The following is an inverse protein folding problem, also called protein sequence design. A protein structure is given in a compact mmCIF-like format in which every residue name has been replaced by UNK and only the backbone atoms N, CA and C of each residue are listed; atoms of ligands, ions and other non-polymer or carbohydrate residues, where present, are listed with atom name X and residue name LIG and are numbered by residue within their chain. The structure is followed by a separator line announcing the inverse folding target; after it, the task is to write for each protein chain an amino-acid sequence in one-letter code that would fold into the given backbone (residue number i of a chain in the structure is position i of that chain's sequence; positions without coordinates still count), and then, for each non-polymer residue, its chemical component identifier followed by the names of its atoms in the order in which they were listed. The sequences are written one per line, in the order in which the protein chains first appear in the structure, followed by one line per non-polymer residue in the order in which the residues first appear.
data_IF_895433584120
#
_entry.id   IF_895433584120
#
_cell.length_a   1.000
_cell.length_b   1.000
_cell.length_c   1.000
_cell.angle_alpha   90.00
_cell.angle_beta   90.00
_cell.angle_gamma   90.00
#
_symmetry.space_group_name_H-M   'P 1'
#
loop_
_entity.id
_entity.type
_entity.pdbx_description
1 polymer ?
#
# COMPACT_ATOMS: atom_id res chain seq x y z
N UNK A 1 6.30 -2.20 -9.39
CA UNK A 1 5.75 -1.14 -8.54
C UNK A 1 6.58 -0.07 -8.20
N UNK A 2 7.01 -0.60 -6.92
CA UNK A 2 7.95 -0.06 -5.75
C UNK A 2 8.94 1.03 -6.37
N UNK A 3 9.57 0.85 -7.79
CA UNK A 3 10.71 1.99 -8.48
C UNK A 3 9.89 3.03 -8.98
N UNK A 4 8.55 2.77 -9.37
CA UNK A 4 7.42 4.38 -9.51
C UNK A 4 7.31 4.74 -8.29
N UNK A 5 6.77 4.37 -7.35
CA UNK A 5 6.54 4.82 -5.85
C UNK A 5 7.63 6.19 -5.74
N UNK A 6 8.92 5.04 -5.90
CA UNK A 6 10.30 5.83 -5.27
C UNK A 6 10.68 6.73 -6.34
N UNK A 7 10.59 6.83 -7.37
CA UNK A 7 10.73 7.76 -8.30
C UNK A 7 10.07 9.12 -7.96
N UNK A 8 8.74 8.92 -7.75
CA UNK A 8 7.69 9.86 -8.14
C UNK A 8 8.31 10.31 -6.64
N UNK A 9 7.56 9.82 -5.82
CA UNK A 9 8.29 10.33 -4.03
C UNK A 9 9.52 10.95 -4.25
N UNK A 10 10.82 10.68 -4.89
CA UNK A 10 11.43 11.52 -4.65
C UNK A 10 11.40 12.89 -5.58
N UNK A 11 10.86 12.56 -7.25
CA UNK A 11 10.77 13.66 -8.04
C UNK A 11 9.66 15.19 -7.02
N UNK A 12 8.88 14.53 -6.32
CA UNK A 12 8.28 15.53 -5.11
C UNK A 12 8.82 16.05 -4.07
N UNK A 13 10.01 15.28 -3.15
CA UNK A 13 10.76 16.32 -2.76
C UNK A 13 11.69 16.65 -3.26
N UNK A 14 12.16 16.62 -4.52
CA UNK A 14 13.30 17.41 -5.06
C UNK A 14 12.28 18.88 -5.38
N UNK A 15 11.01 18.58 -5.93
CA UNK A 15 10.27 19.58 -5.91
C UNK A 15 10.39 20.33 -4.77
N UNK A 16 9.98 19.69 -3.54
CA UNK A 16 9.38 20.69 -2.18
C UNK A 16 10.55 21.30 -1.89
N UNK A 17 12.09 20.51 -1.91
CA UNK A 17 13.12 21.11 -1.92
C UNK A 17 13.98 22.49 -2.30
N UNK A 18 13.53 22.28 -3.44
CA UNK A 18 13.81 23.65 -4.54
C UNK A 18 12.93 23.79 -5.54
N UNK A 19 12.09 24.17 -4.97
CA UNK A 19 10.74 25.35 -5.45
C UNK A 19 10.76 25.86 -6.87
N UNK A 20 10.60 25.93 -8.19
CA UNK A 20 11.05 26.91 -8.91
C UNK A 20 10.25 28.13 -8.86
N UNK A 21 10.70 29.43 -9.16
CA UNK A 21 9.53 30.60 -8.86
C UNK A 21 8.37 30.42 -9.44
N UNK A 22 8.24 29.83 -10.55
CA UNK A 22 6.72 29.57 -11.16
C UNK A 22 5.39 28.43 -11.02
N UNK A 23 5.87 28.02 -9.94
CA UNK A 23 5.38 26.81 -9.84
C UNK A 23 3.68 26.38 -9.33
N UNK A 24 3.18 26.58 -9.87
CA UNK A 24 1.78 26.39 -9.93
C UNK A 24 1.56 24.46 -8.94
N UNK A 25 1.16 25.02 -7.56
CA UNK A 25 1.05 24.01 -6.82
C UNK A 25 -0.24 22.49 -6.77
N UNK A 26 -1.45 23.97 -7.17
CA UNK A 26 -2.37 23.24 -7.51
C UNK A 26 -2.90 21.97 -8.59
N UNK A 27 -1.84 21.84 -10.00
CA UNK A 27 -1.89 20.73 -10.38
C UNK A 27 -1.10 19.93 -10.07
N UNK A 28 0.08 20.11 -9.47
CA UNK A 28 0.86 18.96 -8.56
C UNK A 28 0.00 18.58 -7.56
N UNK A 29 -0.65 19.26 -6.63
CA UNK A 29 -1.60 18.43 -5.58
C UNK A 29 -2.61 17.65 -6.29
N UNK A 30 -3.18 17.73 -7.59
CA UNK A 30 -4.25 17.17 -7.83
C UNK A 30 -3.58 15.93 -8.09
N UNK A 31 -2.49 15.68 -9.02
CA UNK A 31 -1.64 15.17 -9.46
C UNK A 31 -1.34 13.45 -8.51
N UNK A 32 -0.95 14.45 -7.07
CA UNK A 32 -0.59 13.76 -6.10
C UNK A 32 -1.45 12.90 -5.29
N UNK A 33 -2.92 13.33 -5.53
CA UNK A 33 -3.83 13.06 -4.61
C UNK A 33 -3.72 11.54 -5.88
N UNK A 34 -4.09 11.82 -6.86
CA UNK A 34 -4.32 10.92 -7.99
C UNK A 34 -3.73 9.53 -7.68
N UNK A 35 -2.23 9.73 -7.71
CA UNK A 35 -1.07 8.75 -7.57
C UNK A 35 -1.30 8.28 -5.93
N UNK A 36 -1.85 9.14 -5.07
CA UNK A 36 -2.36 8.55 -3.44
C UNK A 36 -2.86 7.09 -3.83
N UNK A 37 -4.43 8.01 -4.50
CA UNK A 37 -5.13 6.72 -4.72
C UNK A 37 -5.15 5.40 -5.37
N UNK A 38 -4.60 5.47 -6.32
CA UNK A 38 -3.83 4.22 -7.12
C UNK A 38 -3.46 3.24 -5.93
N UNK A 39 -2.53 4.00 -5.20
CA UNK A 39 -1.84 3.15 -4.15
C UNK A 39 -2.57 2.94 -2.77
N UNK A 40 -3.77 3.19 -2.33
CA UNK A 40 -4.81 2.91 -1.76
C UNK A 40 -5.68 2.22 -2.40
N UNK A 41 -5.40 1.65 -3.59
CA UNK A 41 -6.56 0.86 -4.28
C UNK A 41 -5.57 -0.27 -3.93
N UNK A 42 -3.89 -0.26 -4.61
CA UNK A 42 -3.43 -1.92 -4.79
C UNK A 42 -3.81 -2.36 -3.22
N UNK A 43 -3.54 -1.06 -2.24
CA UNK A 43 -3.31 -1.85 -0.82
C UNK A 43 -4.86 -2.26 -0.64
N UNK A 44 -5.79 -1.63 -0.53
CA UNK A 44 -6.74 -2.57 -0.69
C UNK A 44 -7.50 -4.05 -1.12
N UNK A 45 -6.75 -4.02 -2.31
CA UNK A 45 -7.02 -4.96 -3.00
C UNK A 45 -6.12 -6.46 -2.50
N UNK A 46 -4.63 -6.32 -1.68
CA UNK A 46 -3.80 -6.77 -1.01
C UNK A 46 -4.58 -7.07 0.31
N UNK A 47 -5.32 -6.10 1.25
CA UNK A 47 -6.28 -6.79 2.29
C UNK A 47 -6.71 -7.25 1.96
N UNK A 48 -7.95 -7.23 1.06
CA UNK A 48 -9.16 -8.20 0.51
C UNK A 48 -8.38 -9.83 0.47
N UNK A 49 -7.54 -9.84 -0.54
CA UNK A 49 -6.62 -10.96 -1.04
C UNK A 49 -6.44 -11.82 0.04
N UNK A 50 -5.56 -10.93 1.35
CA UNK A 50 -4.96 -11.40 2.90
C UNK A 50 -6.04 -11.87 3.53
N UNK A 51 -6.99 -11.06 3.74
CA UNK A 51 -7.89 -11.57 4.25
C UNK A 51 -8.81 -12.73 3.82
N UNK A 52 -9.00 -13.34 2.70
CA UNK A 52 -9.22 -14.09 2.14
C UNK A 52 -8.41 -15.59 2.61
N UNK A 53 -6.56 -15.31 2.06
CA UNK A 53 -6.49 -16.51 2.50
C UNK A 53 -6.43 -16.91 3.95
N UNK A 54 -6.39 -15.48 5.11
CA UNK A 54 -6.16 -15.85 6.41
C UNK A 54 -8.17 -16.31 6.55
N UNK A 55 -9.03 -15.94 6.18
CA UNK A 55 -10.24 -16.71 6.27
C UNK A 55 -10.29 -18.51 6.13
N UNK A 56 -9.82 -18.76 5.10
CA UNK A 56 -9.65 -19.95 4.09
C UNK A 56 -8.92 -20.91 4.71
N UNK A 57 -7.33 -20.30 5.35
CA UNK A 57 -6.56 -21.08 6.38
C UNK A 57 -7.47 -21.25 7.80
N UNK A 58 -7.93 -20.89 8.19
CA UNK A 58 -8.97 -21.01 9.24
C UNK A 58 -10.15 -22.05 9.66
N UNK A 59 -10.91 -21.93 8.13
CA UNK A 59 -11.90 -22.98 7.47
C UNK A 59 -10.76 -24.05 6.69
N UNK A 60 -9.43 -24.59 7.05
CA UNK A 60 -8.69 -25.34 6.40
C UNK A 60 -8.46 -26.27 7.87
N UNK A 61 -7.83 -25.22 8.62
CA UNK A 61 -7.53 -25.89 9.96
C UNK A 61 -8.48 -26.19 10.97
N UNK A 62 -9.89 -25.48 10.73
CA UNK A 62 -11.40 -25.91 11.58
C UNK A 62 -11.56 -27.50 11.18
N UNK A 63 -11.39 -28.21 9.73
CA UNK A 63 -11.57 -29.39 9.02
C UNK A 63 -10.85 -30.45 9.29
N UNK A 64 -9.51 -29.73 9.81
CA UNK A 64 -8.48 -30.77 10.09
C UNK A 64 -8.55 -31.12 11.33
N UNK A 65 -9.13 -30.42 12.37
CA UNK A 65 -9.60 -30.71 13.46
C UNK A 65 -10.63 -31.46 13.96
N UNK A 66 -11.32 -31.49 12.92
CA UNK A 66 -12.47 -32.64 13.37
C UNK A 66 -12.12 -34.06 12.51
N UNK A 67 -12.08 -33.84 11.30
CA UNK A 67 -11.72 -35.20 10.34
C UNK A 67 -10.09 -35.76 10.48
N UNK A 68 -9.02 -35.38 10.73
CA UNK A 68 -7.57 -35.27 10.86
C UNK A 68 -6.93 -35.74 9.71
N UNK A 69 -7.78 -35.00 8.23
CA UNK A 69 -7.41 -35.67 7.57
C UNK A 69 -5.96 -35.25 7.06
N UNK A 70 -4.91 -35.69 6.78
CA UNK A 70 -3.50 -35.47 6.48
C UNK A 70 -2.81 -34.43 4.80
N UNK A 71 -4.23 -34.83 4.20
CA UNK A 71 -3.89 -33.82 2.96
C UNK A 71 -4.09 -32.40 3.12
N UNK A 72 -5.59 -32.55 4.37
CA UNK A 72 -5.38 -30.79 4.99
C UNK A 72 -4.33 -29.98 5.51
N UNK A 73 -3.51 -30.71 5.69
CA UNK A 73 -1.92 -30.26 6.40
C UNK A 73 -1.16 -29.66 5.28
N UNK A 74 -0.71 -30.28 4.34
CA UNK A 74 -0.05 -29.90 2.99
C UNK A 74 -1.25 -28.63 2.67
N UNK A 75 -2.50 -28.32 2.34
CA UNK A 75 -2.98 -26.95 2.23
C UNK A 75 -2.96 -26.09 2.88
N UNK A 76 -3.20 -26.04 4.23
CA UNK A 76 -2.58 -25.30 5.45
C UNK A 76 -1.52 -25.00 5.17
N UNK A 77 -0.43 -25.46 4.95
CA UNK A 77 1.01 -25.57 4.94
C UNK A 77 1.40 -24.45 3.61
N UNK A 78 0.38 -24.67 2.28
CA UNK A 78 0.87 -24.04 1.30
C UNK A 78 -0.32 -22.76 1.71
N UNK A 79 -1.13 -22.27 2.61
CA UNK A 79 -1.70 -21.36 2.41
C UNK A 79 -0.98 -20.36 3.50
N UNK A 80 -0.18 -20.55 4.60
CA UNK A 80 0.76 -20.00 5.13
C UNK A 80 1.46 -19.49 4.96
N UNK A 81 2.66 -20.68 3.82
CA UNK A 81 3.22 -20.06 2.92
C UNK A 81 3.34 -18.72 2.31
N UNK A 82 2.18 -18.72 1.71
CA UNK A 82 1.31 -17.99 0.50
C UNK A 82 1.03 -16.46 1.68
N UNK A 83 0.79 -16.74 2.90
CA UNK A 83 -0.01 -15.55 3.48
C UNK A 83 1.42 -14.42 4.25
N UNK A 84 2.53 -15.14 4.21
CA UNK A 84 3.95 -14.56 4.88
C UNK A 84 4.11 -13.20 3.58
N UNK A 85 4.55 -13.80 2.46
CA UNK A 85 4.91 -12.69 1.40
C UNK A 85 3.99 -11.42 1.21
N UNK A 86 2.29 -12.13 1.37
CA UNK A 86 0.86 -11.34 1.61
C UNK A 86 1.26 -10.35 2.12
N UNK A 87 1.55 -10.36 3.40
CA UNK A 87 1.43 -9.41 4.99
C UNK A 87 2.57 -8.49 4.89
N UNK A 88 3.75 -9.15 4.24
CA UNK A 88 4.92 -8.32 3.71
C UNK A 88 5.02 -7.10 3.08
N UNK A 89 4.23 -7.84 1.89
CA UNK A 89 4.26 -6.28 0.72
C UNK A 89 2.50 -5.94 1.09
N UNK A 90 2.02 -5.83 1.72
CA UNK A 90 0.93 -4.88 2.49
C UNK A 90 1.49 -4.19 2.99
N UNK A 91 2.31 -4.45 4.07
CA UNK A 91 3.29 -3.43 5.12
C UNK A 91 4.25 -2.69 4.23
N UNK A 92 4.33 -3.27 3.22
CA UNK A 92 5.37 -2.10 2.39
C UNK A 92 4.81 -1.61 1.62
N UNK A 93 3.42 -1.21 1.35
CA UNK A 93 2.69 -0.70 0.48
C UNK A 93 2.05 0.81 1.66
N UNK A 94 1.85 0.16 2.79
CA UNK A 94 1.31 1.38 3.85
C UNK A 94 2.15 2.34 3.94
N UNK A 95 3.25 1.69 4.32
CA UNK A 95 4.51 2.12 4.57
C UNK A 95 5.06 3.94 3.81
N UNK A 96 4.92 3.20 2.12
CA UNK A 96 4.81 4.15 1.47
C UNK A 96 3.93 5.36 1.52
N UNK A 97 2.71 4.47 1.08
CA UNK A 97 1.12 5.77 1.31
C UNK A 97 1.56 6.64 2.55
N UNK A 98 2.06 6.43 3.65
CA UNK A 98 2.14 6.90 4.73
C UNK A 98 3.15 8.27 4.37
N UNK A 99 4.46 7.74 3.76
CA UNK A 99 4.86 8.66 3.79
C UNK A 99 4.25 9.72 2.58
N UNK A 100 3.60 9.50 1.59
CA UNK A 100 3.26 10.41 0.35
C UNK A 100 1.87 11.14 1.40
N UNK A 101 0.77 10.56 2.48
CA UNK A 101 0.35 11.80 3.03
C UNK A 101 1.01 12.99 3.84
N UNK A 102 2.51 12.92 3.96
CA UNK A 102 3.05 13.51 4.46
C UNK A 102 3.84 14.70 4.04
N UNK A 103 3.63 14.04 2.06
CA UNK A 103 4.27 14.85 1.23
C UNK A 103 3.06 16.28 0.67
N UNK A 104 1.86 15.29 0.95
CA UNK A 104 0.71 15.51 0.76
C UNK A 104 0.70 16.97 1.70
N UNK A 105 0.38 17.07 2.49
CA UNK A 105 0.47 17.99 4.06
C UNK A 105 0.81 19.26 3.63
N UNK A 106 2.14 19.14 3.39
CA UNK A 106 3.51 19.34 2.85
C UNK A 106 3.12 20.89 1.79
N UNK A 107 2.50 20.05 0.83
CA UNK A 107 2.15 20.75 -0.73
C UNK A 107 0.80 21.54 -0.01
N UNK A 108 0.11 20.80 0.84
CA UNK A 108 -1.44 21.96 0.77
C UNK A 108 -1.02 22.60 1.98
N UNK A 109 -0.21 22.97 2.52
CA UNK A 109 0.48 24.27 3.18
C UNK A 109 1.08 25.11 2.37
N UNK A 110 1.69 24.99 1.13
CA UNK A 110 2.11 25.84 0.35
C UNK A 110 1.42 26.60 -0.51
N UNK A 111 -0.05 25.66 -1.05
CA UNK A 111 -0.83 26.47 -1.98
C UNK A 111 -1.82 27.07 -0.86
N UNK A 112 -1.92 27.02 0.31
CA UNK A 112 -2.90 27.73 1.07
C UNK A 112 -1.78 29.01 1.90
N UNK A 113 -0.77 29.41 1.52
CA UNK A 113 0.53 30.35 1.71
C UNK A 113 0.42 31.48 0.50
N UNK A 114 0.12 30.91 -1.09
CA UNK A 114 0.17 31.78 -2.16
C UNK A 114 -1.75 32.14 -2.15
N UNK A 115 -2.33 31.76 -1.19
CA UNK A 115 -3.75 31.81 -1.63
C UNK A 115 -3.80 33.11 -0.43
#
# INVERSE_FOLDING_TARGET
MKSRIIGYRMKIDTLLAQPPEDVQWEPILQEHLTQVSFFQHERLVHLIVTVTFAILTMIALAIYCIAEYIPVLALIALLLVLLVPYIGHYYTLENEVQKMYRQYDEILRRVKRET
#
